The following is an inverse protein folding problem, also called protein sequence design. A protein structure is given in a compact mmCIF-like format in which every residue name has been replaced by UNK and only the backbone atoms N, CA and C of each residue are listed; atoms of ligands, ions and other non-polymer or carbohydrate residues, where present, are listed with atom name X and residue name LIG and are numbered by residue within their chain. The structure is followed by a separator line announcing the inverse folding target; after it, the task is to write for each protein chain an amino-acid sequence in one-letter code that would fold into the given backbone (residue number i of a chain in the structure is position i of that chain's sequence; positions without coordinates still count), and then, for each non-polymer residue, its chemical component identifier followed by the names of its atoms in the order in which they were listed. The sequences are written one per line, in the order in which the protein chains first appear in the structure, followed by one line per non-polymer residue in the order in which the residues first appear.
data_IF_979265611812
#
_entry.id   IF_979265611812
#
_cell.length_a   1.000
_cell.length_b   1.000
_cell.length_c   1.000
_cell.angle_alpha   90.00
_cell.angle_beta   90.00
_cell.angle_gamma   90.00
#
_symmetry.space_group_name_H-M   'P 1'
#
loop_
_entity.id
_entity.type
_entity.pdbx_description
1 polymer ?
#
# COMPACT_ATOMS: atom_id res chain seq x y z
N UNK A 1 52.03 27.61 5.76
CA UNK A 1 50.98 28.22 6.38
C UNK A 1 49.52 28.38 5.55
N UNK A 2 49.53 27.83 4.36
CA UNK A 2 48.50 28.36 3.52
C UNK A 2 47.59 27.11 3.09
N UNK A 3 48.21 25.68 3.13
CA UNK A 3 48.07 24.42 2.84
C UNK A 3 47.08 23.84 3.82
N UNK A 4 47.45 23.95 5.32
CA UNK A 4 46.57 23.31 6.13
C UNK A 4 45.23 23.76 6.24
N UNK A 5 44.86 24.95 5.93
CA UNK A 5 43.50 25.79 5.90
C UNK A 5 42.55 25.13 4.96
N UNK A 6 43.56 25.20 3.64
CA UNK A 6 43.11 24.41 2.57
C UNK A 6 41.95 23.05 2.66
N UNK A 7 42.98 22.03 3.14
CA UNK A 7 42.71 20.55 3.58
C UNK A 7 41.79 20.58 4.44
N UNK A 8 41.32 21.79 5.46
CA UNK A 8 40.45 22.04 6.53
C UNK A 8 38.87 22.02 5.93
N UNK A 9 39.21 23.07 4.98
CA UNK A 9 37.92 23.20 4.16
C UNK A 9 37.30 22.32 3.45
N UNK A 10 37.97 21.66 2.78
CA UNK A 10 37.92 20.29 2.27
C UNK A 10 36.90 19.07 2.46
N UNK A 11 38.26 18.91 3.77
CA UNK A 11 37.44 18.12 4.87
C UNK A 11 36.05 18.32 5.36
N UNK A 12 35.44 19.71 5.50
CA UNK A 12 34.29 20.62 6.20
C UNK A 12 33.15 20.27 5.36
N UNK A 13 33.76 20.26 3.90
CA UNK A 13 33.07 20.64 2.81
C UNK A 13 32.78 18.93 2.43
N UNK A 14 32.84 18.50 2.26
CA UNK A 14 33.51 16.94 2.37
C UNK A 14 32.20 16.06 3.42
N UNK A 15 32.26 16.47 4.56
CA UNK A 15 31.66 16.23 5.96
C UNK A 15 30.02 16.80 5.64
N UNK A 16 29.20 17.58 4.76
CA UNK A 16 28.32 18.31 4.39
C UNK A 16 27.32 17.23 3.28
N UNK A 17 28.26 16.98 3.03
CA UNK A 17 27.18 15.83 1.95
C UNK A 17 27.19 14.19 2.30
N UNK A 18 27.60 13.96 3.58
CA UNK A 18 27.53 13.24 4.57
C UNK A 18 26.02 13.00 5.02
N UNK A 19 25.21 13.79 5.38
CA UNK A 19 23.88 13.75 5.63
C UNK A 19 23.12 12.90 4.45
N UNK A 20 23.41 11.96 3.93
CA UNK A 20 22.84 10.81 3.36
C UNK A 20 21.47 11.20 3.57
N UNK A 21 21.00 10.90 2.98
CA UNK A 21 19.62 10.41 3.28
C UNK A 21 19.70 9.29 4.03
N UNK A 22 19.33 8.79 4.95
CA UNK A 22 19.08 7.68 5.90
C UNK A 22 17.68 7.43 5.08
N UNK A 23 17.45 6.06 4.31
CA UNK A 23 16.73 5.33 3.91
C UNK A 23 15.76 5.49 4.59
N UNK A 24 14.47 6.23 4.44
CA UNK A 24 13.61 6.62 5.11
C UNK A 24 13.00 4.69 5.11
N UNK A 25 13.20 4.42 6.37
CA UNK A 25 12.55 2.88 6.34
C UNK A 25 11.28 3.77 7.23
N UNK A 26 10.23 3.84 5.97
CA UNK A 26 8.90 3.65 5.98
C UNK A 26 8.70 1.93 5.67
N UNK A 27 8.55 1.81 7.46
CA UNK A 27 7.81 0.68 7.70
C UNK A 27 6.53 0.57 7.58
N UNK A 28 5.84 0.14 6.92
CA UNK A 28 4.17 0.20 6.58
C UNK A 28 3.43 -0.30 8.02
N UNK A 29 3.25 0.51 8.83
CA UNK A 29 3.11 0.20 10.13
C UNK A 29 2.06 -0.80 10.13
N UNK A 30 0.83 -0.34 9.29
CA UNK A 30 -0.38 -1.07 8.97
C UNK A 30 -0.16 -2.93 8.41
N UNK A 31 1.06 -3.01 7.55
CA UNK A 31 1.01 -4.32 7.45
C UNK A 31 1.49 -5.05 8.59
N UNK A 32 2.37 -4.36 9.90
CA UNK A 32 2.93 -5.47 10.67
C UNK A 32 1.47 -5.60 11.49
N UNK A 33 0.35 -5.05 11.47
CA UNK A 33 -0.51 -5.73 12.43
C UNK A 33 -1.60 -5.54 11.99
N UNK A 34 -1.81 -6.05 10.25
CA UNK A 34 -3.18 -6.38 9.86
C UNK A 34 -3.96 -5.00 9.71
N UNK A 35 -5.43 -5.21 9.47
CA UNK A 35 -5.95 -4.19 9.48
C UNK A 35 -7.50 -4.79 8.43
N UNK A 36 -8.75 -3.60 8.59
CA UNK A 36 -9.40 -3.85 8.10
C UNK A 36 -10.18 -2.59 7.40
N UNK A 37 -10.85 -2.43 5.91
CA UNK A 37 -10.93 -1.02 5.70
C UNK A 37 -12.30 -0.91 4.28
N UNK A 38 -13.05 -0.23 4.93
CA UNK A 38 -13.79 0.00 3.39
C UNK A 38 -13.25 1.11 2.56
N UNK A 39 -13.17 0.46 1.58
CA UNK A 39 -12.27 1.71 0.41
C UNK A 39 -13.46 1.44 -0.72
N UNK A 40 -13.14 2.66 -1.31
CA UNK A 40 -13.78 3.06 -2.94
C UNK A 40 -13.01 3.47 -3.63
N UNK A 41 -13.04 3.24 -5.11
CA UNK A 41 -12.13 3.92 -6.46
C UNK A 41 -13.01 3.13 -7.18
N UNK A 42 -11.55 3.54 -8.62
CA UNK A 42 -11.80 2.87 -9.79
C UNK A 42 -10.76 2.07 -9.88
N UNK A 43 -10.92 0.71 -11.38
CA UNK A 43 -9.86 0.15 -11.49
C UNK A 43 -10.52 -0.17 -12.44
N UNK A 44 -9.20 0.11 -13.52
CA UNK A 44 -9.74 0.23 -15.52
C UNK A 44 -10.81 0.44 -15.78
N UNK A 45 -11.28 1.65 -15.16
CA UNK A 45 -12.57 2.65 -16.31
C UNK A 45 -13.38 2.39 -15.02
N UNK A 46 -13.60 1.18 -13.87
CA UNK A 46 -14.85 1.01 -13.53
C UNK A 46 -14.71 0.90 -11.95
N UNK A 47 -16.15 2.11 -11.44
CA UNK A 47 -16.08 2.10 -10.06
C UNK A 47 -16.36 1.09 -9.14
N UNK A 48 -16.07 0.56 -7.69
CA UNK A 48 -16.35 0.33 -7.09
C UNK A 48 -16.31 0.30 -5.87
N UNK A 49 -16.84 -0.43 -4.49
CA UNK A 49 -16.27 -0.06 -3.14
C UNK A 49 -16.72 -1.58 -3.13
N UNK A 50 -15.55 -1.74 -1.85
CA UNK A 50 -15.16 -2.95 -1.23
C UNK A 50 -14.81 -2.92 0.27
N UNK A 51 -15.21 -4.04 0.84
CA UNK A 51 -14.36 -4.07 2.11
C UNK A 51 -13.24 -4.77 1.99
N UNK A 52 -12.03 -4.62 2.16
CA UNK A 52 -10.79 -5.09 2.53
C UNK A 52 -10.55 -5.17 3.80
N UNK A 53 -9.70 -6.77 4.29
CA UNK A 53 -9.03 -7.25 5.27
C UNK A 53 -7.36 -7.86 4.90
N UNK A 54 -6.66 -7.19 5.06
CA UNK A 54 -4.84 -7.75 5.21
C UNK A 54 -4.94 -8.39 6.34
N UNK A 55 -4.51 -9.59 6.78
CA UNK A 55 -4.08 -10.28 7.87
C UNK A 55 -2.65 -9.85 8.38
N UNK A 56 -2.50 -10.01 9.31
CA UNK A 56 -0.95 -9.26 10.00
C UNK A 56 -0.01 -10.21 8.56
N UNK A 57 1.18 -9.09 8.61
CA UNK A 57 2.46 -9.28 7.13
C UNK A 57 1.85 -9.55 5.97
N UNK A 58 0.48 -9.38 5.70
CA UNK A 58 -0.25 -9.84 4.30
C UNK A 58 -0.58 -11.56 3.94
N UNK A 59 -0.21 -11.49 4.73
CA UNK A 59 -0.13 -13.55 4.87
C UNK A 59 -1.68 -14.14 4.28
N UNK A 60 -2.91 -13.40 4.74
CA UNK A 60 -4.31 -13.79 4.17
C UNK A 60 -4.89 -12.34 3.63
N UNK A 61 -5.53 -12.16 2.84
CA UNK A 61 -6.15 -11.14 1.96
C UNK A 61 -7.43 -11.53 1.64
N UNK A 62 -8.31 -10.78 2.09
CA UNK A 62 -10.08 -10.93 1.94
C UNK A 62 -10.61 -9.56 1.57
N UNK A 63 -11.11 -9.56 0.61
CA UNK A 63 -11.86 -8.80 -0.21
C UNK A 63 -13.77 -8.97 -0.52
N UNK A 64 -14.42 -7.89 0.33
CA UNK A 64 -16.04 -8.17 -0.15
C UNK A 64 -16.01 -7.04 -1.06
N UNK A 65 -17.23 -7.24 -2.21
CA UNK A 65 -17.59 -6.26 -3.34
C UNK A 65 -18.82 -5.65 -2.42
N UNK A 66 -19.24 -4.39 -2.20
CA UNK A 66 -20.02 -3.93 -2.12
C UNK A 66 -20.82 -3.23 -3.64
N UNK A 67 -19.77 -2.89 -4.38
CA UNK A 67 -20.63 -2.27 -5.77
C UNK A 67 -19.26 -2.80 -6.97
N UNK A 68 -19.44 -2.89 -8.11
CA UNK A 68 -21.15 -2.96 -8.54
C UNK A 68 -21.97 -4.15 -8.31
N UNK A 69 -23.30 -3.77 -9.14
CA UNK A 69 -24.08 -4.76 -8.82
C UNK A 69 -23.83 -5.90 -9.31
N UNK A 70 -23.48 -6.52 -10.20
CA UNK A 70 -22.23 -7.62 -10.68
C UNK A 70 -21.62 -8.55 -9.54
N UNK A 71 -20.84 -7.82 -8.93
CA UNK A 71 -19.70 -8.27 -8.11
C UNK A 71 -20.12 -8.36 -5.93
N UNK A 72 -21.55 -7.48 -6.33
CA UNK A 72 -22.11 -7.14 -4.94
C UNK A 72 -22.06 -8.73 -3.89
N UNK A 73 -21.29 -8.66 -2.90
CA UNK A 73 -21.66 -10.34 -1.86
C UNK A 73 -20.71 -11.00 -2.49
N UNK A 74 -19.43 -10.83 -3.17
CA UNK A 74 -18.59 -11.83 -3.87
C UNK A 74 -17.31 -11.52 -2.72
N UNK A 75 -17.48 -12.36 -2.20
CA UNK A 75 -16.13 -12.84 -1.52
C UNK A 75 -14.75 -13.37 -2.00
N UNK A 76 -13.39 -12.32 -2.09
CA UNK A 76 -12.48 -13.25 -2.48
C UNK A 76 -11.69 -13.40 -1.30
N UNK A 77 -10.99 -14.83 -0.67
CA UNK A 77 -9.96 -14.84 0.70
C UNK A 77 -8.59 -15.43 -0.70
N UNK A 78 -7.54 -15.22 -0.16
CA UNK A 78 -6.19 -16.10 -0.12
C UNK A 78 -5.41 -16.35 1.09
N UNK A 79 -5.20 -17.46 0.98
CA UNK A 79 -4.38 -17.49 2.29
C UNK A 79 -3.24 -18.66 1.77
N UNK A 80 -1.93 -17.83 1.96
CA UNK A 80 -0.87 -18.50 1.08
C UNK A 80 -1.37 -18.43 -0.50
N UNK A 81 -0.93 -20.20 -1.12
CA UNK A 81 -1.15 -20.41 -2.56
C UNK A 81 -2.59 -20.58 -2.71
N UNK A 82 -3.37 -20.49 -1.81
CA UNK A 82 -5.08 -20.74 -1.87
C UNK A 82 -5.22 -19.44 -1.88
N UNK A 83 -7.03 -19.97 -2.97
CA UNK A 83 -7.54 -19.01 -3.41
C UNK A 83 -9.35 -19.43 -3.44
N UNK A 84 -10.40 -18.96 -2.28
CA UNK A 84 -11.69 -19.17 -1.97
C UNK A 84 -12.34 -18.26 -2.79
N UNK A 85 -13.39 -18.76 -3.06
CA UNK A 85 -14.66 -17.57 -3.39
C UNK A 85 -15.48 -17.99 -3.45
N UNK A 86 -16.52 -16.98 -2.11
CA UNK A 86 -17.41 -17.26 -1.73
C UNK A 86 -18.77 -16.79 -2.59
N UNK A 87 -20.09 -16.88 -2.92
CA UNK A 87 -20.91 -16.59 -3.23
C UNK A 87 -22.46 -16.43 -2.68
N UNK A 88 -22.53 -15.64 -1.76
CA UNK A 88 -23.47 -16.61 -0.81
C UNK A 88 -23.21 -17.87 -0.17
N UNK A 89 -24.26 -18.86 -0.31
CA UNK A 89 -23.82 -19.69 0.76
C UNK A 89 -22.96 -21.18 -0.29
N UNK A 90 -22.25 -20.59 -1.68
CA UNK A 90 -21.59 -21.30 -2.15
C UNK A 90 -20.06 -20.73 -1.87
N UNK A 91 -19.36 -21.79 -1.77
CA UNK A 91 -17.97 -21.54 -2.22
C UNK A 91 -17.17 -22.25 -3.07
N UNK A 92 -16.09 -21.94 -3.65
CA UNK A 92 -15.47 -22.88 -4.49
C UNK A 92 -13.75 -22.22 -4.48
N UNK A 93 -13.08 -23.73 -4.36
CA UNK A 93 -11.86 -23.19 -4.79
C UNK A 93 -11.16 -22.47 -6.19
N UNK A 94 -10.35 -21.78 -6.22
CA UNK A 94 -9.88 -21.60 -7.37
C UNK A 94 -8.08 -20.98 -7.44
N UNK A 95 -7.62 -20.69 -8.59
CA UNK A 95 -6.11 -20.45 -8.76
C UNK A 95 -6.00 -18.88 -8.44
N UNK A 96 -5.33 -18.28 -7.51
CA UNK A 96 -5.40 -16.87 -7.46
C UNK A 96 -4.67 -16.14 -8.25
N UNK A 97 -4.01 -16.56 -9.15
CA UNK A 97 -3.58 -16.06 -10.72
C UNK A 97 -5.01 -16.06 -11.54
N UNK A 98 -6.69 -16.73 -11.51
CA UNK A 98 -7.37 -16.83 -12.09
C UNK A 98 -7.93 -15.67 -11.50
N UNK A 99 -8.22 -14.84 -10.22
CA UNK A 99 -8.91 -14.12 -9.89
C UNK A 99 -7.74 -12.54 -9.07
N UNK A 100 -6.42 -12.49 -9.57
CA UNK A 100 -5.80 -11.73 -9.06
C UNK A 100 -6.36 -10.18 -9.72
N UNK A 101 -7.03 -10.00 -10.57
CA UNK A 101 -7.56 -8.92 -10.61
C UNK A 101 -8.98 -8.27 -9.95
N UNK A 102 -9.69 -9.34 -8.87
CA UNK A 102 -10.52 -9.12 -7.98
C UNK A 102 -9.78 -8.94 -6.43
N UNK A 103 -8.84 -9.29 -6.20
CA UNK A 103 -7.60 -9.29 -5.14
C UNK A 103 -7.27 -7.31 -4.99
N UNK A 104 -6.89 -7.27 -6.23
CA UNK A 104 -6.59 -6.07 -6.54
C UNK A 104 -6.89 -4.47 -5.24
N UNK A 105 -8.25 -4.64 -5.32
CA UNK A 105 -8.22 -4.10 -3.82
C UNK A 105 -7.39 -3.43 -2.59
N UNK A 106 -7.19 -5.07 -2.06
CA UNK A 106 -6.54 -5.01 -0.89
C UNK A 106 -5.05 -5.40 -1.16
N UNK A 107 -4.51 -6.25 -2.62
CA UNK A 107 -3.22 -6.65 -2.72
C UNK A 107 -2.45 -5.22 -3.03
N UNK A 108 -3.33 -3.85 -3.45
CA UNK A 108 -2.49 -2.97 -3.62
C UNK A 108 -2.11 -2.44 -2.22
N UNK A 109 -2.47 -2.45 -1.73
CA UNK A 109 -2.07 -2.07 -0.46
C UNK A 109 -0.60 -3.23 0.66
N UNK A 110 -0.77 -4.10 -0.73
CA UNK A 110 0.64 -5.14 -0.30
C UNK A 110 2.25 -4.67 -1.11
N UNK A 111 2.34 -3.24 -0.35
CA UNK A 111 3.75 -3.08 -1.33
C UNK A 111 4.65 -3.77 -1.06
N UNK A 112 5.34 -4.26 -1.95
CA UNK A 112 7.03 -5.00 -1.64
C UNK A 112 7.79 -3.52 -2.15
N UNK A 113 8.71 -3.81 -1.08
CA UNK A 113 9.98 -2.77 -1.51
C UNK A 113 9.70 -1.33 -0.63
N UNK A 114 10.77 -1.28 -0.33
CA UNK A 114 11.00 0.28 0.21
C UNK A 114 10.57 1.42 -0.95
N UNK A 115 9.91 2.50 -0.58
CA UNK A 115 9.46 3.81 -1.16
C UNK A 115 11.15 4.45 -1.80
N UNK A 116 10.57 5.15 -2.79
CA UNK A 116 12.11 5.52 -3.53
C UNK A 116 11.73 7.35 -2.98
N UNK A 117 11.01 7.75 -2.36
CA UNK A 117 10.33 8.82 -1.80
C UNK A 117 9.61 9.21 -0.87
N UNK A 118 9.48 9.88 0.31
CA UNK A 118 8.53 10.05 0.88
C UNK A 118 8.52 11.85 1.19
N UNK A 119 7.47 11.80 0.90
CA UNK A 119 6.92 13.92 0.40
C UNK A 119 6.34 13.73 1.71
N UNK A 120 5.80 15.41 2.59
CA UNK A 120 4.93 15.55 3.73
C UNK A 120 4.36 16.77 2.68
N UNK A 121 2.79 16.37 2.40
CA UNK A 121 1.49 17.36 2.17
C UNK A 121 0.82 17.59 3.25
N UNK A 122 1.15 18.28 3.95
CA UNK A 122 0.23 19.07 5.21
C UNK A 122 0.73 18.11 6.63
N UNK A 123 -0.30 17.62 6.69
CA UNK A 123 -0.30 16.49 7.81
C UNK A 123 0.52 15.00 7.42
N UNK A 124 0.15 14.77 5.94
CA UNK A 124 -0.12 13.26 5.81
C UNK A 124 1.29 13.26 5.04
N UNK A 125 1.99 11.67 5.34
CA UNK A 125 3.07 10.99 4.32
C UNK A 125 2.63 10.91 2.74
N UNK A 126 3.09 11.20 1.70
CA UNK A 126 2.78 10.41 0.36
C UNK A 126 4.32 9.59 0.24
N UNK A 127 4.38 8.50 0.34
CA UNK A 127 5.07 7.28 -0.18
C UNK A 127 5.07 6.63 -2.12
N UNK A 128 5.92 7.23 -2.25
CA UNK A 128 6.36 7.05 -4.05
C UNK A 128 6.89 5.75 -3.93
N UNK A 129 6.47 4.97 -4.93
CA UNK A 129 7.37 3.41 -5.14
C UNK A 129 7.57 3.11 -6.39
N UNK A 130 9.16 2.19 -6.51
CA UNK A 130 9.23 2.57 -7.59
C UNK A 130 8.87 2.42 -9.44
N UNK A 131 7.52 1.52 -9.05
CA UNK A 131 6.32 0.91 -10.13
C UNK A 131 5.57 2.47 -10.76
N UNK A 132 6.06 3.71 -9.85
CA UNK A 132 5.41 4.74 -9.98
C UNK A 132 3.98 4.88 -9.09
N UNK A 133 3.68 4.04 -8.31
CA UNK A 133 2.99 3.96 -7.55
C UNK A 133 2.91 5.25 -6.32
N UNK A 134 1.81 5.45 -5.74
CA UNK A 134 1.79 6.40 -4.36
C UNK A 134 0.91 5.76 -3.54
N UNK A 135 1.32 5.96 -2.31
CA UNK A 135 0.13 5.79 -1.03
C UNK A 135 0.40 7.25 -0.25
N UNK A 136 -0.78 7.31 0.12
CA UNK A 136 -0.88 8.32 0.93
C UNK A 136 -1.24 7.93 2.35
N UNK A 137 -0.36 8.26 3.61
CA UNK A 137 -0.45 7.99 4.91
C UNK A 137 -0.87 9.02 5.87
N UNK A 138 -1.70 9.06 6.71
CA UNK A 138 -2.08 9.56 7.62
C UNK A 138 -0.56 9.77 8.62
N UNK A 139 -0.62 11.07 9.51
CA UNK A 139 0.15 11.10 11.03
C UNK A 139 0.24 9.99 11.58
N UNK A 140 -0.68 8.84 11.23
CA UNK A 140 -0.73 7.93 12.42
C UNK A 140 -0.44 6.65 12.15
N UNK A 141 0.14 6.90 10.51
CA UNK A 141 0.53 5.66 9.40
C UNK A 141 -0.34 4.93 9.06
N UNK A 142 -1.96 5.28 9.03
CA UNK A 142 -3.04 4.57 8.50
C UNK A 142 -3.51 4.83 7.32
N UNK A 143 -3.11 3.92 6.11
CA UNK A 143 -3.83 4.29 4.84
C UNK A 143 -4.78 5.11 4.54
N UNK A 144 -4.56 6.12 3.77
CA UNK A 144 -5.64 7.47 2.91
C UNK A 144 -6.46 6.82 1.82
N UNK A 145 -5.02 6.73 0.63
CA UNK A 145 -5.48 6.87 -0.46
C UNK A 145 -4.50 5.83 -1.05
N UNK A 146 -4.30 5.09 -2.36
CA UNK A 146 -3.61 4.51 -3.19
C UNK A 146 -3.83 4.96 -4.37
N UNK A 147 -3.18 5.16 -5.37
CA UNK A 147 -3.10 5.48 -6.99
C UNK A 147 -1.78 4.77 -7.13
N UNK A 148 -2.57 4.24 -8.29
CA UNK A 148 -1.48 3.43 -9.77
C UNK A 148 -2.30 4.03 -11.13
N UNK A 149 -0.95 3.37 -12.02
CA UNK A 149 -1.90 3.66 -13.22
C UNK A 149 -3.30 3.80 -13.94
N UNK A 150 -4.13 2.15 -13.02
CA UNK A 150 -5.06 1.88 -13.70
C UNK A 150 -5.82 1.36 -12.20
N UNK A 151 -5.48 1.80 -11.15
CA UNK A 151 -6.77 1.36 -9.73
C UNK A 151 -6.40 2.68 -8.81
N UNK A 152 -7.14 3.47 -8.69
CA UNK A 152 -7.11 4.59 -7.37
C UNK A 152 -8.31 4.37 -6.75
N UNK A 153 -7.73 4.41 -5.19
CA UNK A 153 -7.96 3.49 -4.07
C UNK A 153 -8.72 5.15 -3.38
N UNK A 154 -9.38 5.37 -2.54
CA UNK A 154 -9.37 6.10 -1.29
C UNK A 154 -10.21 5.15 0.11
N UNK A 155 -9.68 5.30 1.04
CA UNK A 155 -10.10 4.58 2.49
C UNK A 155 -11.07 5.30 3.10
N UNK A 156 -11.83 5.48 3.18
CA UNK A 156 -13.29 5.62 4.11
C UNK A 156 -12.58 5.38 5.40
N UNK A 157 -12.49 4.25 5.75
CA UNK A 157 -12.42 3.77 7.21
C UNK A 157 -10.87 2.74 7.16
N UNK A 158 -10.86 2.41 7.95
CA UNK A 158 -9.76 2.11 8.43
C UNK A 158 -9.91 1.47 10.24
N UNK A 159 -9.78 -0.17 10.13
CA UNK A 159 -9.37 -0.50 11.44
C UNK A 159 -8.38 -1.78 11.57
N UNK A 160 -7.89 -1.18 12.79
CA UNK A 160 -6.93 -2.53 13.25
C UNK A 160 -6.86 -3.99 13.68
N UNK A 161 -7.04 -4.84 13.00
CA UNK A 161 -7.42 -5.96 13.67
C UNK A 161 -6.05 -6.94 14.39
#
# INVERSE_FOLDING_TARGET
MKIRHFLLLVVVLMSSWAVGCAPAGSTLDYLTVGGRAEVVGEMSGVAFSAVVEIAKDGECVRVEYLSPASLKGMIFVTEGEACEVFLGDVSFVCDPCEVAGFLRPATAFLQHGGANSVQKEGENRVLTFPTGETLTLSPSGTPISLNRDDIHLRVIWWEKI
#
